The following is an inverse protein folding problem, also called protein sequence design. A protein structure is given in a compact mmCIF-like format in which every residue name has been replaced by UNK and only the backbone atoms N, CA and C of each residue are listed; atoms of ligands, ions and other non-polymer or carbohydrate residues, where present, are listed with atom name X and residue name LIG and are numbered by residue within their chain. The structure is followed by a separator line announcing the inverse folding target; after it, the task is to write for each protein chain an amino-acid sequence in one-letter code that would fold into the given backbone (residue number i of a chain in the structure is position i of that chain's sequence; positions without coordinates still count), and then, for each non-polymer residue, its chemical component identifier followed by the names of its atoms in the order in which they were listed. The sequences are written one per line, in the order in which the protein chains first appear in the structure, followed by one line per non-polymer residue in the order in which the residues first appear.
data_IF_572596107234
#
_entry.id   IF_572596107234
#
_cell.length_a   1.000
_cell.length_b   1.000
_cell.length_c   1.000
_cell.angle_alpha   90.00
_cell.angle_beta   90.00
_cell.angle_gamma   90.00
#
_symmetry.space_group_name_H-M   'P 1'
#
loop_
_entity.id
_entity.type
_entity.pdbx_description
1 polymer ?
#
# COMPACT_ATOMS: atom_id res chain seq x y z
N UNK A 1 -11.23 0.35 25.11
CA UNK A 1 -11.40 0.49 23.32
C UNK A 1 -12.63 1.04 23.81
N UNK A 2 -12.44 2.86 23.23
CA UNK A 2 -13.75 4.07 23.24
C UNK A 2 -14.18 3.61 22.18
N UNK A 3 -15.51 3.16 22.19
CA UNK A 3 -16.60 2.24 20.98
C UNK A 3 -17.54 3.91 20.71
N UNK A 4 -17.39 4.82 21.46
CA UNK A 4 -17.66 6.62 21.27
C UNK A 4 -16.78 7.58 19.69
N UNK A 5 -15.79 7.22 19.79
CA UNK A 5 -14.92 7.91 18.27
C UNK A 5 -15.24 7.87 17.23
N UNK A 6 -15.90 6.42 16.94
CA UNK A 6 -16.74 6.20 15.50
C UNK A 6 -17.68 6.83 15.16
N UNK A 7 -18.61 7.83 16.09
CA UNK A 7 -20.50 7.99 15.65
C UNK A 7 -20.30 9.42 14.74
N UNK A 8 -19.18 9.82 14.24
CA UNK A 8 -19.03 10.90 13.98
C UNK A 8 -18.38 11.56 12.37
N UNK A 9 -18.14 10.21 11.50
CA UNK A 9 -17.73 9.87 10.52
C UNK A 9 -18.87 9.31 9.97
N UNK A 10 -19.00 9.50 8.46
CA UNK A 10 -19.55 8.73 7.34
C UNK A 10 -19.37 7.23 7.27
N UNK A 11 -20.40 6.69 7.15
CA UNK A 11 -19.87 5.66 6.70
C UNK A 11 -19.11 5.41 5.34
N UNK A 12 -19.71 5.96 4.73
CA UNK A 12 -18.93 5.81 3.18
C UNK A 12 -17.32 6.28 3.54
N UNK A 13 -16.55 7.02 4.41
CA UNK A 13 -15.87 7.19 4.80
C UNK A 13 -14.80 6.49 5.60
N UNK A 14 -15.59 5.72 6.35
CA UNK A 14 -14.95 4.53 7.15
C UNK A 14 -14.80 3.25 6.25
N UNK A 15 -15.90 2.98 5.13
CA UNK A 15 -15.50 2.01 4.27
C UNK A 15 -14.37 2.41 3.27
N UNK A 16 -14.16 3.20 2.46
CA UNK A 16 -13.00 3.41 2.20
C UNK A 16 -11.93 3.88 2.84
N UNK A 17 -11.56 4.27 4.05
CA UNK A 17 -10.36 3.72 4.60
C UNK A 17 -10.30 2.41 5.50
N UNK A 18 -10.98 1.64 5.78
CA UNK A 18 -10.91 0.66 6.38
C UNK A 18 -9.48 -0.54 6.54
N UNK A 19 -8.84 -0.42 5.28
CA UNK A 19 -7.74 -0.68 5.04
C UNK A 19 -6.46 0.08 6.50
N UNK A 20 -6.30 1.30 5.88
CA UNK A 20 -6.05 2.48 6.73
C UNK A 20 -5.92 2.08 8.06
N UNK A 21 -7.30 2.09 8.53
CA UNK A 21 -7.77 2.26 9.54
C UNK A 21 -7.17 0.85 10.73
N UNK A 22 -7.21 -0.12 9.69
CA UNK A 22 -6.98 -1.54 10.52
C UNK A 22 -5.04 -1.48 10.48
N UNK A 23 -4.01 -0.60 9.64
CA UNK A 23 -3.42 -0.81 10.03
C UNK A 23 -2.90 0.06 11.01
N UNK A 24 -3.17 0.79 11.14
CA UNK A 24 -3.00 2.64 12.13
C UNK A 24 -2.74 2.01 13.57
N UNK A 25 -1.70 1.85 13.88
CA UNK A 25 -1.93 1.63 15.60
C UNK A 25 -2.25 2.58 16.61
N UNK A 26 -2.46 3.74 16.12
CA UNK A 26 -2.71 5.65 16.37
C UNK A 26 -4.20 5.92 15.77
N UNK A 27 -4.85 4.96 16.08
CA UNK A 27 -6.57 4.94 14.99
C UNK A 27 -6.68 6.24 15.58
N UNK A 28 -7.28 6.79 16.57
CA UNK A 28 -7.77 7.95 16.93
C UNK A 28 -6.79 9.59 16.37
N UNK A 29 -5.63 9.33 16.28
CA UNK A 29 -5.09 10.75 15.41
C UNK A 29 -5.40 10.02 14.05
N UNK A 30 -5.46 9.17 13.47
CA UNK A 30 -5.63 8.81 11.73
C UNK A 30 -7.40 8.76 11.72
N UNK A 31 -8.07 8.82 12.84
CA UNK A 31 -9.99 9.38 12.57
C UNK A 31 -9.82 10.75 12.68
N UNK A 32 -8.98 11.25 13.33
CA UNK A 32 -9.05 12.97 13.48
C UNK A 32 -8.57 13.51 12.18
N UNK A 33 -7.47 13.08 11.58
CA UNK A 33 -7.16 13.58 10.42
C UNK A 33 -8.43 13.20 9.25
N UNK A 34 -8.73 12.06 9.23
CA UNK A 34 -8.98 11.69 8.11
C UNK A 34 -11.02 12.19 7.88
N UNK A 35 -11.15 13.03 9.23
CA UNK A 35 -12.20 13.92 9.33
C UNK A 35 -12.28 15.29 9.00
N UNK A 36 -10.61 15.42 8.47
CA UNK A 36 -10.42 16.95 8.04
C UNK A 36 -9.87 16.72 6.08
N UNK A 37 -9.84 15.16 5.59
CA UNK A 37 -9.70 14.98 4.62
C UNK A 37 -11.28 14.74 3.62
N UNK A 38 -11.70 15.76 2.93
CA UNK A 38 -12.69 15.85 1.87
C UNK A 38 -12.36 15.32 0.54
N UNK A 39 -12.60 13.96 0.37
CA UNK A 39 -12.40 13.08 -0.33
C UNK A 39 -12.19 13.97 -2.07
N UNK A 40 -13.71 14.77 -2.30
CA UNK A 40 -14.26 15.86 -3.45
C UNK A 40 -12.89 16.27 -3.84
N UNK A 41 -11.52 16.90 -2.97
CA UNK A 41 -10.52 17.29 -3.08
C UNK A 41 -9.74 16.75 -4.30
N UNK A 42 -9.70 15.43 -4.35
CA UNK A 42 -8.79 14.60 -4.72
C UNK A 42 -9.17 14.48 -6.52
N UNK A 43 -10.50 14.64 -6.99
CA UNK A 43 -10.56 14.44 -8.31
C UNK A 43 -10.00 14.80 -9.46
N UNK A 44 -9.69 13.60 -10.12
CA UNK A 44 -8.47 14.60 -11.41
C UNK A 44 -7.11 14.19 -10.98
N UNK A 45 -6.96 13.63 -9.73
CA UNK A 45 -5.40 13.97 -9.77
C UNK A 45 -4.66 12.51 -10.09
N UNK A 46 -3.87 12.70 -9.94
CA UNK A 46 -2.24 11.75 -10.08
C UNK A 46 -2.21 10.88 -8.92
N UNK A 47 -1.93 9.68 -8.78
CA UNK A 47 -1.38 8.89 -7.36
C UNK A 47 -0.28 9.84 -6.77
N UNK A 48 0.74 10.18 -7.57
CA UNK A 48 1.65 11.38 -6.87
C UNK A 48 0.96 12.93 -6.32
N UNK A 49 0.25 13.52 -7.35
CA UNK A 49 -0.79 14.21 -6.55
C UNK A 49 -1.36 14.04 -4.95
N UNK A 50 -2.37 13.02 -5.38
CA UNK A 50 -2.67 12.58 -4.10
C UNK A 50 -1.53 12.03 -2.78
N UNK A 51 -0.57 11.69 -3.11
CA UNK A 51 0.43 11.21 -2.42
C UNK A 51 0.70 12.33 -1.46
N UNK A 52 1.66 12.92 -2.50
CA UNK A 52 1.81 14.42 -2.11
C UNK A 52 1.54 15.29 -1.00
N UNK A 53 0.17 15.47 -1.08
CA UNK A 53 -1.03 16.13 -0.76
C UNK A 53 -1.18 15.57 0.79
N UNK A 54 -1.06 14.29 0.68
CA UNK A 54 -1.62 13.37 2.07
C UNK A 54 -0.05 12.91 2.88
N UNK A 55 0.65 13.14 2.32
CA UNK A 55 2.43 13.13 3.12
C UNK A 55 2.27 14.41 3.84
N UNK A 56 1.75 15.62 2.96
CA UNK A 56 2.54 16.78 3.16
C UNK A 56 1.54 17.15 4.21
N UNK A 57 -0.10 16.79 4.53
CA UNK A 57 -0.92 16.71 5.46
C UNK A 57 -0.45 15.70 6.48
N UNK A 58 0.16 15.10 6.84
CA UNK A 58 0.18 14.19 8.18
C UNK A 58 1.50 14.52 8.32
N UNK A 59 2.68 15.04 7.84
CA UNK A 59 3.80 15.37 8.50
C UNK A 59 3.80 16.12 9.97
N UNK A 60 3.09 17.27 9.70
CA UNK A 60 2.57 17.36 11.03
C UNK A 60 1.83 16.51 12.17
N UNK A 61 1.25 15.66 12.17
CA UNK A 61 0.78 13.99 12.93
C UNK A 61 2.00 13.26 13.26
N UNK A 62 2.47 13.19 14.29
CA UNK A 62 3.21 12.30 14.90
C UNK A 62 2.89 10.97 14.89
N UNK A 63 3.09 9.91 14.83
CA UNK A 63 2.84 8.50 14.87
C UNK A 63 1.97 7.98 13.91
N UNK A 64 1.95 9.02 12.20
CA UNK A 64 1.23 8.29 11.21
C UNK A 64 2.17 8.42 10.12
N UNK A 65 2.74 7.17 9.45
CA UNK A 65 3.91 7.00 9.32
C UNK A 65 3.72 6.48 7.37
N UNK A 66 4.29 6.15 6.71
CA UNK A 66 4.49 6.13 5.43
C UNK A 66 3.11 4.70 4.62
N UNK A 67 2.91 3.86 5.68
CA UNK A 67 2.07 3.35 5.34
C UNK A 67 0.68 3.62 5.44
N UNK A 68 0.76 4.78 6.65
CA UNK A 68 -0.86 4.96 6.84
C UNK A 68 -1.08 6.23 5.53
N UNK A 69 0.29 7.07 4.91
CA UNK A 69 -0.25 8.00 3.93
C UNK A 69 -0.22 6.90 2.56
N UNK A 70 0.37 6.03 2.53
CA UNK A 70 0.26 4.79 1.15
C UNK A 70 -1.30 4.53 1.63
N UNK A 71 -1.99 3.73 2.45
CA UNK A 71 -3.36 3.41 2.51
C UNK A 71 -3.90 4.10 2.18
N UNK A 72 -4.09 5.88 2.78
CA UNK A 72 -5.00 6.73 2.29
C UNK A 72 -5.11 6.72 1.23
N UNK A 73 -4.04 6.72 0.03
CA UNK A 73 -3.56 7.50 -0.81
C UNK A 73 -4.00 6.56 -2.30
N UNK A 74 -3.98 5.44 -1.57
CA UNK A 74 -4.73 3.47 -2.28
C UNK A 74 -6.32 3.79 -2.21
N UNK A 75 -7.06 4.15 -1.35
CA UNK A 75 -8.09 4.34 -1.04
C UNK A 75 -8.76 5.61 -1.71
N UNK A 76 -8.15 6.65 -1.85
CA UNK A 76 -8.68 7.54 -2.43
C UNK A 76 -8.32 7.57 -4.04
N UNK A 77 -7.69 6.74 -4.49
CA UNK A 77 -7.23 6.72 -5.88
C UNK A 77 -8.09 5.79 -6.42
N UNK A 78 -8.03 4.93 -5.39
CA UNK A 78 -9.60 3.64 -5.77
C UNK A 78 -10.85 4.24 -5.98
N UNK A 79 -11.10 4.83 -5.12
CA UNK A 79 -12.68 5.71 -5.50
C UNK A 79 -12.58 6.52 -6.84
N UNK A 80 -11.75 7.04 -7.24
CA UNK A 80 -11.48 7.64 -8.32
C UNK A 80 -11.12 7.36 -9.65
N UNK A 81 -10.72 5.95 -8.96
CA UNK A 81 -10.04 4.84 -10.16
C UNK A 81 -8.96 5.29 -11.20
N UNK A 82 -7.92 5.99 -10.03
CA UNK A 82 -6.59 6.27 -10.82
C UNK A 82 -5.64 4.75 -10.26
N UNK A 83 -5.01 5.05 -11.83
CA UNK A 83 -4.07 4.18 -12.32
C UNK A 83 -2.99 4.27 -11.32
N UNK A 84 -2.47 3.02 -10.60
CA UNK A 84 -1.09 3.03 -9.86
C UNK A 84 -0.32 2.35 -10.24
N UNK A 85 0.86 3.02 -11.52
CA UNK A 85 1.73 2.06 -12.21
C UNK A 85 2.82 1.66 -11.61
N UNK A 86 2.63 1.84 -10.26
CA UNK A 86 4.23 1.50 -9.48
C UNK A 86 3.78 0.90 -8.41
N UNK A 87 5.11 -0.26 -8.29
CA UNK A 87 4.34 -1.18 -6.61
C UNK A 87 5.30 -0.22 -5.53
N UNK A 88 4.60 0.16 -4.99
CA UNK A 88 5.60 0.78 -3.67
C UNK A 88 5.68 0.03 -2.33
N UNK A 89 7.56 -0.01 -2.26
CA UNK A 89 7.82 -0.90 -0.98
C UNK A 89 7.83 -0.66 0.18
N UNK A 90 6.58 -0.67 0.53
CA UNK A 90 6.52 0.01 2.13
C UNK A 90 6.19 -1.31 2.83
N UNK A 91 6.99 -0.85 3.91
CA UNK A 91 6.66 -2.53 5.24
C UNK A 91 8.22 -3.47 4.51
N UNK A 92 7.76 -4.61 5.36
CA UNK A 92 8.45 -5.78 5.28
C UNK A 92 8.22 -7.18 4.38
N UNK A 93 6.34 -7.27 4.06
CA UNK A 93 5.89 -8.19 2.59
C UNK A 93 6.44 -7.33 1.82
N UNK A 94 6.32 -6.38 1.20
CA UNK A 94 6.88 -6.37 -0.57
C UNK A 94 8.15 -6.30 -0.64
N UNK A 95 9.11 -5.89 0.33
CA UNK A 95 10.20 -6.00 0.21
C UNK A 95 11.00 -7.29 0.60
N UNK A 96 9.99 -7.80 1.28
CA UNK A 96 10.80 -9.51 1.18
C UNK A 96 10.20 -10.50 -0.35
N UNK A 97 9.34 -9.76 -1.04
CA UNK A 97 8.64 -10.36 -2.09
C UNK A 97 9.65 -9.79 -3.28
N UNK A 98 10.29 -8.40 -3.32
CA UNK A 98 11.16 -8.03 -4.17
C UNK A 98 12.40 -8.63 -3.64
N UNK A 99 13.07 -9.10 -2.75
CA UNK A 99 14.28 -9.97 -2.77
C UNK A 99 13.96 -11.61 -2.97
N UNK A 100 12.94 -12.13 -2.94
CA UNK A 100 12.67 -13.40 -3.52
C UNK A 100 12.72 -13.55 -5.17
N UNK A 101 12.17 -12.48 -5.89
CA UNK A 101 12.26 -12.00 -7.16
C UNK A 101 13.55 -11.59 -7.40
N UNK A 102 14.63 -10.91 -6.82
CA UNK A 102 15.60 -10.53 -6.89
C UNK A 102 15.28 -9.10 -7.94
N UNK A 103 14.61 -8.55 -7.68
CA UNK A 103 14.47 -7.21 -7.92
C UNK A 103 14.98 -6.33 -7.73
N UNK A 104 16.15 -5.10 -8.20
CA UNK A 104 15.89 -4.04 -8.04
C UNK A 104 15.13 -3.15 -7.81
N UNK A 105 15.24 -2.01 -6.78
CA UNK A 105 14.22 -0.78 -6.19
C UNK A 105 14.45 0.43 -7.02
N UNK A 106 13.76 1.13 -7.33
CA UNK A 106 13.97 2.12 -7.70
C UNK A 106 13.61 3.69 -6.72
N UNK A 107 14.08 3.93 -6.81
CA UNK A 107 14.09 5.73 -5.73
C UNK A 107 12.93 6.39 -6.29
N UNK A 108 11.94 7.21 -5.50
CA UNK A 108 10.94 7.91 -6.13
C UNK A 108 11.45 9.50 -5.55
N UNK A 109 11.78 10.15 -7.02
CA UNK A 109 12.25 11.44 -6.87
C UNK A 109 11.30 12.55 -5.91
N UNK A 110 10.21 12.43 -5.73
CA UNK A 110 9.84 13.61 -5.00
C UNK A 110 8.99 12.58 -3.59
N UNK A 111 9.32 11.18 -3.30
CA UNK A 111 8.49 10.69 -2.17
C UNK A 111 9.65 9.72 -1.38
N UNK A 112 9.58 9.92 -0.33
CA UNK A 112 10.80 9.15 0.53
C UNK A 112 10.69 7.56 0.66
N UNK A 113 10.02 6.88 -0.33
CA UNK A 113 9.46 5.54 -0.77
C UNK A 113 10.21 5.24 -2.39
N UNK A 114 10.68 4.01 -1.81
CA UNK A 114 10.92 2.91 -3.20
C UNK A 114 10.00 2.28 -3.51
N UNK A 115 9.83 2.09 -5.28
CA UNK A 115 8.90 1.53 -6.03
C UNK A 115 9.80 0.82 -7.13
N UNK A 116 8.98 -0.61 -8.11
CA UNK A 116 9.39 -0.97 -9.10
C UNK A 116 8.15 -0.89 -9.60
N UNK A 117 8.06 -1.07 -11.01
CA UNK A 117 7.48 -1.29 -12.34
C UNK A 117 6.72 -2.43 -12.21
N UNK A 118 5.11 -2.72 -12.34
CA UNK A 118 4.83 -3.42 -12.45
C UNK A 118 5.24 -4.40 -13.43
N UNK A 119 5.63 -3.88 -14.55
CA UNK A 119 6.08 -4.97 -15.73
C UNK A 119 7.14 -5.67 -15.12
N UNK A 120 8.09 -5.00 -14.24
CA UNK A 120 9.33 -5.36 -13.93
C UNK A 120 8.74 -6.88 -12.99
N UNK A 121 7.90 -6.98 -12.18
CA UNK A 121 7.18 -8.44 -11.31
C UNK A 121 6.76 -9.03 -11.99
N UNK A 122 6.37 -8.77 -13.42
CA UNK A 122 5.41 -9.76 -14.19
C UNK A 122 6.66 -10.79 -14.95
N UNK A 123 7.41 -9.65 -15.26
CA UNK A 123 8.90 -10.78 -16.12
C UNK A 123 9.67 -10.99 -14.87
N UNK A 124 10.02 -10.59 -13.60
CA UNK A 124 10.49 -11.79 -12.66
C UNK A 124 10.06 -12.93 -12.83
N UNK A 125 8.48 -12.81 -12.63
CA UNK A 125 7.76 -14.37 -11.95
C UNK A 125 7.64 -15.17 -13.44
N UNK A 126 8.09 -14.84 -14.80
CA UNK A 126 8.04 -15.53 -15.82
C UNK A 126 9.34 -16.18 -15.97
N UNK A 127 10.14 -14.93 -16.05
CA UNK A 127 11.41 -15.59 -15.88
C UNK A 127 12.02 -16.70 -14.75
N UNK A 128 11.32 -16.94 -14.07
CA UNK A 128 11.45 -17.82 -12.47
C UNK A 128 10.22 -19.14 -12.59
N UNK A 129 9.63 -19.12 -13.65
CA UNK A 129 8.17 -19.98 -13.61
C UNK A 129 7.50 -19.82 -12.84
N UNK A 130 7.22 -18.82 -11.70
CA UNK A 130 6.15 -18.71 -10.93
C UNK A 130 4.92 -18.48 -11.66
N UNK A 131 3.96 -19.40 -11.15
CA UNK A 131 1.96 -18.97 -11.81
C UNK A 131 1.58 -17.54 -11.12
N UNK A 132 1.32 -16.45 -11.74
CA UNK A 132 0.51 -15.58 -11.34
C UNK A 132 -0.67 -15.20 -12.29
N UNK A 133 -2.15 -15.55 -11.31
CA UNK A 133 -3.08 -15.02 -12.05
C UNK A 133 -3.23 -14.03 -13.30
N UNK A 134 -4.07 -14.29 -14.06
CA UNK A 134 -4.39 -13.19 -15.37
C UNK A 134 -4.68 -12.14 -14.94
N UNK A 135 -5.58 -12.10 -14.38
CA UNK A 135 -6.42 -10.24 -13.57
C UNK A 135 -5.07 -9.64 -12.82
N UNK A 136 -4.04 -10.28 -12.02
CA UNK A 136 -2.95 -9.56 -11.72
C UNK A 136 -1.85 -9.51 -12.41
N UNK A 137 -1.54 -10.23 -13.64
CA UNK A 137 -0.27 -10.27 -14.41
C UNK A 137 -0.89 -8.89 -15.42
N UNK A 138 -2.36 -8.11 -15.51
CA UNK A 138 -2.87 -7.48 -16.66
C UNK A 138 -3.07 -6.26 -15.83
N UNK A 139 -2.58 -6.45 -14.43
CA UNK A 139 -3.58 -5.28 -13.58
C UNK A 139 -2.60 -3.70 -14.00
N UNK A 140 -3.23 -2.95 -14.17
CA UNK A 140 -3.01 -1.13 -13.79
C UNK A 140 -2.74 -0.96 -12.23
N UNK A 141 -3.47 -1.69 -10.98
CA UNK A 141 -3.17 -1.34 -10.01
C UNK A 141 -1.94 -1.86 -9.38
N UNK A 142 -0.85 -1.05 -9.01
CA UNK A 142 0.38 -1.31 -8.08
C UNK A 142 -0.32 -1.46 -6.71
N UNK A 143 -1.52 -1.62 -6.30
CA UNK A 143 -1.94 -1.74 -4.61
C UNK A 143 -2.20 -3.21 -4.54
N UNK A 144 -3.15 -3.60 -5.72
CA UNK A 144 -3.42 -4.57 -5.93
C UNK A 144 -2.33 -6.05 -6.48
N UNK A 145 -1.18 -5.50 -7.05
CA UNK A 145 0.27 -6.01 -7.02
C UNK A 145 0.74 -6.33 -5.75
N UNK A 146 0.82 -5.29 -5.03
CA UNK A 146 1.62 -5.59 -4.01
C UNK A 146 1.13 -6.42 -3.29
N UNK A 147 -0.28 -6.15 -2.96
CA UNK A 147 -1.23 -7.37 -2.07
C UNK A 147 -0.90 -8.91 -2.54
N UNK A 148 -0.88 -9.21 -4.02
CA UNK A 148 -0.41 -10.41 -4.88
C UNK A 148 1.19 -10.74 -3.91
N UNK A 149 2.19 -9.84 -4.11
CA UNK A 149 3.41 -10.57 -3.82
C UNK A 149 3.48 -10.49 -2.00
N UNK A 150 2.85 -9.72 -1.54
CA UNK A 150 2.40 -10.05 -0.46
C UNK A 150 1.92 -10.95 0.47
N UNK A 151 1.18 -11.82 -0.15
CA UNK A 151 0.18 -13.00 -0.15
C UNK A 151 1.22 -14.32 -0.57
N UNK A 152 1.84 -13.95 -1.71
CA UNK A 152 2.47 -14.83 -2.61
C UNK A 152 3.82 -15.35 -1.95
N UNK A 153 4.43 -14.22 -1.13
CA UNK A 153 5.57 -14.63 0.03
C UNK A 153 5.39 -15.52 1.04
N UNK A 154 4.27 -15.41 1.54
CA UNK A 154 4.22 -15.89 2.80
C UNK A 154 4.75 -17.36 3.11
N UNK A 155 4.00 -18.20 2.48
CA UNK A 155 4.17 -19.80 2.30
C UNK A 155 5.73 -19.75 1.90
N UNK A 156 6.64 -19.12 1.32
CA UNK A 156 7.66 -19.35 0.97
C UNK A 156 8.65 -19.52 2.13
N UNK A 157 8.42 -18.05 3.19
CA UNK A 157 9.24 -17.55 4.13
C UNK A 157 9.03 -18.88 5.05
N UNK A 158 8.21 -19.40 5.11
CA UNK A 158 7.49 -20.09 6.44
C UNK A 158 8.30 -21.14 6.40
N UNK A 159 8.63 -21.73 4.88
CA UNK A 159 9.36 -22.99 4.46
C UNK A 159 10.80 -22.36 5.07
N UNK A 160 11.15 -21.63 4.20
CA UNK A 160 12.64 -21.04 4.73
C UNK A 160 13.01 -20.80 6.30
N UNK A 161 11.79 -20.28 6.94
CA UNK A 161 12.09 -20.67 8.20
C UNK A 161 12.30 -21.48 9.07
N UNK A 162 11.35 -22.85 8.65
CA UNK A 162 11.28 -24.14 9.25
C UNK A 162 12.83 -24.95 8.68
N UNK A 163 13.62 -24.62 7.66
CA UNK A 163 14.81 -25.45 7.48
C UNK A 163 15.64 -24.64 8.30
N UNK A 164 15.80 -22.94 8.04
CA UNK A 164 17.07 -23.01 9.51
C UNK A 164 16.54 -23.62 10.52
N UNK A 165 15.19 -23.09 10.95
CA UNK A 165 15.65 -24.25 12.78
C UNK A 165 15.60 -25.19 12.59
N UNK A 166 16.10 -26.28 11.93
CA UNK A 166 16.47 -27.51 11.82
C UNK A 166 17.80 -27.36 11.54
N UNK A 167 18.99 -26.64 11.20
CA UNK A 167 20.15 -26.70 11.00
C UNK A 167 20.80 -25.80 12.11
#
# INVERSE_FOLDING_TARGET
MDRNIEENMDEMNKKTFAEALSHCRHKTKLLNFLRTVQISDFVNRTFEQVFTEIARRVDEIHGLGELVIYDVTSALCRHYQVHIEKVYIIGNGPLQAIKLLGLKTKKHESLSVNYVDIQDVVHAFDAKGFRMDDDIRTTQDGDKMESHLCNWQTPINTVLALENARN
#
